data_IF_223696027167
#
_entry.id   IF_223696027167
#
_cell.length_a   1.000
_cell.length_b   1.000
_cell.length_c   1.000
_cell.angle_alpha   90.00
_cell.angle_beta   90.00
_cell.angle_gamma   90.00
#
_symmetry.space_group_name_H-M   'P 1'
#
loop_
_entity.id
_entity.type
_entity.pdbx_description
1 polymer ?
#
# COMPACT_ATOMS: atom_id res chain seq x y z
N UNK A 1 -5.29 36.11 47.51
CA UNK A 1 -4.75 35.70 46.79
C UNK A 1 -4.63 34.13 46.64
N UNK A 2 -4.36 33.19 47.49
CA UNK A 2 -4.39 31.99 47.64
C UNK A 2 -5.31 31.20 46.82
N UNK A 3 -6.30 31.53 47.30
CA UNK A 3 -7.82 30.84 46.56
C UNK A 3 -7.83 31.48 45.20
N UNK A 4 -7.64 32.28 44.74
CA UNK A 4 -7.77 32.41 43.28
C UNK A 4 -6.72 31.64 42.21
N UNK A 5 -5.74 31.61 42.81
CA UNK A 5 -4.32 30.85 42.44
C UNK A 5 -4.68 29.85 42.04
N UNK A 6 -5.40 28.83 43.00
CA UNK A 6 -5.79 27.47 42.81
C UNK A 6 -7.09 27.59 41.93
N UNK A 7 -7.92 28.27 41.55
CA UNK A 7 -9.24 28.27 40.62
C UNK A 7 -8.52 28.67 39.37
N UNK A 8 -7.52 29.32 39.16
CA UNK A 8 -6.61 29.45 37.95
C UNK A 8 -6.15 28.19 37.51
N UNK A 9 -5.38 28.01 38.31
CA UNK A 9 -4.58 26.35 38.13
C UNK A 9 -5.49 25.29 37.41
N UNK A 10 -6.49 25.14 38.18
CA UNK A 10 -7.82 24.06 38.27
C UNK A 10 -8.02 24.49 36.80
N UNK A 11 -8.60 25.62 36.32
CA UNK A 11 -9.23 25.96 34.90
C UNK A 11 -8.18 25.88 34.08
N UNK A 12 -7.10 25.77 33.87
CA UNK A 12 -5.88 25.59 33.26
C UNK A 12 -5.38 23.80 32.95
N UNK A 13 -5.76 23.05 34.03
CA UNK A 13 -5.28 21.72 34.15
C UNK A 13 -6.72 21.29 33.61
N UNK A 14 -7.92 21.97 33.98
CA UNK A 14 -9.41 21.83 33.55
C UNK A 14 -9.51 21.63 31.67
N UNK A 15 -8.52 22.63 31.17
CA UNK A 15 -9.00 22.69 29.91
C UNK A 15 -7.99 22.05 29.02
N UNK A 16 -6.74 21.56 29.60
CA UNK A 16 -5.91 20.58 29.26
C UNK A 16 -6.43 19.45 28.98
N UNK A 17 -7.35 18.81 29.67
CA UNK A 17 -8.12 17.84 29.88
C UNK A 17 -8.72 17.33 28.99
N UNK A 18 -9.54 18.54 28.12
CA UNK A 18 -10.53 18.18 26.88
C UNK A 18 -9.91 18.30 25.72
N UNK A 19 -8.89 18.65 25.75
CA UNK A 19 -7.98 18.32 24.67
C UNK A 19 -7.84 16.58 24.03
N UNK A 20 -8.18 15.99 24.54
CA UNK A 20 -8.39 14.69 24.62
C UNK A 20 -9.81 14.14 23.41
N UNK A 21 -9.70 14.28 22.89
CA UNK A 21 -11.36 13.67 22.07
C UNK A 21 -11.22 12.33 22.61
N UNK A 22 -12.20 12.08 23.79
CA UNK A 22 -12.44 10.46 24.09
C UNK A 22 -13.45 10.26 23.19
N UNK A 23 -13.67 9.60 21.87
CA UNK A 23 -14.73 8.63 21.44
C UNK A 23 -15.68 8.00 22.51
N UNK A 24 -16.47 8.09 23.00
CA UNK A 24 -17.24 7.51 23.49
C UNK A 24 -17.71 6.15 23.24
N UNK A 25 -17.50 4.78 24.46
CA UNK A 25 -17.60 3.49 23.30
C UNK A 25 -19.02 3.80 23.15
N UNK A 26 -20.04 4.28 22.88
CA UNK A 26 -21.16 4.09 22.35
C UNK A 26 -21.16 4.89 20.77
N UNK A 27 -20.10 5.18 20.36
CA UNK A 27 -19.81 5.37 18.76
C UNK A 27 -18.75 5.10 18.49
N UNK A 28 -18.06 3.71 18.57
CA UNK A 28 -17.88 2.60 18.02
C UNK A 28 -18.71 2.36 17.09
N UNK A 29 -18.59 2.71 15.73
CA UNK A 29 -19.29 2.67 14.66
C UNK A 29 -18.86 1.16 13.92
N UNK A 30 -19.93 0.00 13.40
CA UNK A 30 -19.58 -1.21 12.92
C UNK A 30 -19.86 -0.14 11.45
N UNK A 31 -18.58 -0.63 10.08
CA UNK A 31 -18.97 -0.89 9.11
C UNK A 31 -19.14 -1.90 8.39
N UNK A 32 -19.61 -1.87 7.44
CA UNK A 32 -20.15 -3.16 6.71
C UNK A 32 -19.01 -2.88 4.99
N UNK A 33 -18.02 -3.82 5.31
CA UNK A 33 -16.96 -3.80 3.97
C UNK A 33 -17.77 -4.46 3.13
N UNK A 34 -17.82 -3.87 1.94
CA UNK A 34 -18.59 -4.77 0.46
C UNK A 34 -17.24 -5.56 0.32
N UNK A 35 -16.86 -6.58 0.26
CA UNK A 35 -15.04 -7.08 -0.33
C UNK A 35 -15.57 -7.22 -1.73
N UNK A 36 -16.71 -7.70 -2.21
CA UNK A 36 -16.92 -7.60 -3.75
C UNK A 36 -17.29 -6.70 -4.56
N UNK A 37 -16.97 -5.62 -4.11
CA UNK A 37 -16.96 -4.49 -5.11
C UNK A 37 -15.01 -3.89 -5.05
N UNK A 38 -14.77 -4.40 -5.78
CA UNK A 38 -13.16 -4.08 -5.58
C UNK A 38 -13.19 -2.85 -6.92
N UNK A 39 -12.37 -1.35 -6.76
CA UNK A 39 -12.07 -0.27 -7.51
C UNK A 39 -11.22 -0.75 -8.53
N UNK A 40 -11.41 -0.73 -10.05
CA UNK A 40 -10.25 -1.07 -10.39
C UNK A 40 -9.51 -0.37 -11.25
N UNK A 41 -9.65 1.15 -10.54
CA UNK A 41 -9.31 1.99 -10.97
C UNK A 41 -9.64 3.23 -12.50
N UNK A 42 -10.38 2.29 -12.89
CA UNK A 42 -10.76 2.93 -14.39
C UNK A 42 -12.62 3.13 -14.13
N UNK A 43 -13.07 3.26 -12.91
CA UNK A 43 -14.29 3.57 -12.37
C UNK A 43 -14.65 4.90 -12.89
N UNK A 44 -16.00 5.53 -13.09
CA UNK A 44 -16.46 6.78 -13.31
C UNK A 44 -16.94 6.58 -11.27
N UNK A 45 -15.90 7.88 -10.99
CA UNK A 45 -16.85 8.63 -9.91
C UNK A 45 -18.44 8.30 -9.54
N UNK A 46 -18.47 7.70 -8.68
CA UNK A 46 -19.85 7.35 -8.24
C UNK A 46 -20.54 8.32 -7.23
N UNK A 47 -20.19 9.02 -7.07
CA UNK A 47 -20.56 10.71 -6.49
C UNK A 47 -20.33 12.22 -7.37
N UNK A 48 -21.42 12.79 -7.67
CA UNK A 48 -21.77 14.23 -7.91
C UNK A 48 -21.09 14.54 -6.55
N UNK A 49 -19.62 14.84 -6.75
CA UNK A 49 -18.86 16.01 -5.77
C UNK A 49 -19.21 16.69 -6.73
N UNK A 50 -20.24 17.95 -6.12
CA UNK A 50 -20.40 19.53 -6.25
C UNK A 50 -18.87 19.89 -5.53
N UNK A 51 -18.02 19.67 -6.72
CA UNK A 51 -16.77 20.04 -5.64
C UNK A 51 -16.62 21.93 -6.16
N UNK A 52 -17.53 22.67 -5.66
CA UNK A 52 -17.73 24.54 -5.45
C UNK A 52 -15.91 24.80 -4.79
N UNK A 53 -15.49 24.35 -6.12
CA UNK A 53 -13.80 25.29 -5.27
C UNK A 53 -14.08 26.89 -5.26
N UNK A 54 -14.07 26.73 -3.85
CA UNK A 54 -14.30 28.11 -3.53
C UNK A 54 -12.61 28.40 -3.15
N UNK A 55 -12.16 29.18 -4.15
CA UNK A 55 -10.49 29.58 -4.13
C UNK A 55 -9.99 30.48 -3.21
N UNK A 56 -10.73 30.77 -1.95
CA UNK A 56 -10.75 31.86 -1.20
C UNK A 56 -10.62 31.33 0.23
N UNK A 57 -10.54 29.89 0.81
CA UNK A 57 -10.57 29.89 2.32
C UNK A 57 -10.02 28.56 1.83
N UNK A 58 -9.32 28.07 1.58
CA UNK A 58 -7.89 26.61 2.13
C UNK A 58 -7.99 27.36 3.52
N UNK A 59 -8.31 26.34 4.49
CA UNK A 59 -7.64 26.81 6.02
C UNK A 59 -6.49 26.93 5.89
N UNK A 60 -6.20 27.98 6.39
CA UNK A 60 -4.68 27.98 6.41
C UNK A 60 -4.12 27.34 7.94
N UNK A 61 -3.91 25.96 7.79
CA UNK A 61 -3.06 25.36 8.91
C UNK A 61 -1.76 25.73 8.68
N UNK A 62 -1.53 26.73 9.81
CA UNK A 62 -0.15 27.38 10.22
C UNK A 62 0.32 26.30 10.98
N UNK A 63 0.88 24.91 10.31
CA UNK A 63 1.57 23.94 11.31
C UNK A 63 3.22 25.41 11.50
N UNK A 64 3.75 26.16 11.89
CA UNK A 64 4.75 26.71 12.32
C UNK A 64 5.87 26.31 12.72
N UNK A 65 6.03 24.60 12.96
CA UNK A 65 6.99 23.77 13.32
C UNK A 65 7.32 23.03 12.12
N UNK A 66 6.69 23.02 11.27
CA UNK A 66 6.79 21.67 9.97
C UNK A 66 7.49 22.59 9.12
N UNK A 67 8.40 21.85 8.18
CA UNK A 67 8.99 22.59 7.39
C UNK A 67 8.26 21.42 5.63
N UNK A 68 7.38 22.18 5.74
CA UNK A 68 6.70 21.81 4.46
C UNK A 68 6.91 22.34 2.94
N UNK A 69 6.63 21.81 2.07
CA UNK A 69 6.88 21.94 0.44
C UNK A 69 5.69 21.47 -0.23
N UNK A 70 5.23 22.17 -0.89
CA UNK A 70 3.93 21.72 -1.93
C UNK A 70 5.03 21.07 -3.22
N UNK A 71 4.69 20.03 -3.15
CA UNK A 71 5.93 19.34 -4.21
C UNK A 71 5.01 19.05 -5.88
N UNK A 72 3.50 18.80 -5.67
CA UNK A 72 2.49 18.50 -6.57
C UNK A 72 1.46 19.43 -6.38
N UNK A 73 0.19 19.59 -7.58
CA UNK A 73 -1.00 19.43 -7.53
C UNK A 73 -1.59 19.21 -8.36
N UNK A 74 -2.54 18.42 -8.21
CA UNK A 74 -3.71 17.09 -8.72
C UNK A 74 -4.96 17.59 -8.27
N UNK A 75 -6.02 17.35 -9.24
CA UNK A 75 -7.48 17.12 -8.56
C UNK A 75 -7.89 15.53 -9.25
N UNK A 76 -6.58 14.71 -9.22
CA UNK A 76 -6.94 13.65 -8.62
C UNK A 76 -6.83 12.68 -7.14
N UNK A 77 -7.41 12.73 -6.54
CA UNK A 77 -7.82 12.74 -5.42
C UNK A 77 -7.25 11.35 -4.73
N UNK A 78 -7.93 10.03 -5.72
CA UNK A 78 -7.66 8.53 -5.19
C UNK A 78 -6.02 8.04 -5.42
N UNK A 79 -4.93 8.89 -4.39
CA UNK A 79 -3.51 8.41 -4.60
C UNK A 79 -3.44 6.96 -4.46
N UNK A 80 -4.01 6.09 -3.39
CA UNK A 80 -3.50 4.94 -2.90
C UNK A 80 -5.29 4.06 -3.10
N UNK A 81 -5.12 2.80 -3.06
CA UNK A 81 -6.60 1.92 -3.43
C UNK A 81 -6.38 1.10 -2.05
N UNK A 82 -5.81 0.48 -2.18
CA UNK A 82 -5.73 -0.81 -0.76
C UNK A 82 -4.40 -0.29 -0.27
N UNK A 83 -3.38 -0.24 -0.95
CA UNK A 83 -2.23 -0.16 -0.16
C UNK A 83 -1.26 1.01 -1.06
N UNK A 84 -0.74 1.71 -0.16
CA UNK A 84 0.29 2.96 -0.87
C UNK A 84 1.27 1.92 -1.82
N UNK A 85 1.59 2.72 -3.24
CA UNK A 85 2.71 2.10 -4.14
C UNK A 85 3.84 3.25 -3.55
N UNK A 86 5.00 2.73 -4.12
CA UNK A 86 6.54 2.97 -3.46
C UNK A 86 6.15 4.36 -4.83
N UNK A 87 6.21 5.22 -4.20
CA UNK A 87 6.36 6.63 -4.48
C UNK A 87 6.59 7.33 -4.39
N UNK A 88 7.43 7.40 -3.68
CA UNK A 88 8.87 8.05 -3.14
C UNK A 88 10.38 7.30 -3.10
N UNK A 89 11.65 7.41 -3.73
CA UNK A 89 12.81 7.02 -3.17
C UNK A 89 13.64 8.40 -2.42
N UNK A 90 14.38 7.86 -1.34
CA UNK A 90 15.25 8.73 -1.28
C UNK A 90 16.85 7.99 -1.93
N UNK A 91 17.52 8.31 -2.53
CA UNK A 91 18.48 7.75 -3.08
C UNK A 91 19.92 7.92 -1.71
N UNK A 92 21.60 7.41 -2.28
CA UNK A 92 22.11 7.35 -1.26
C UNK A 92 23.12 8.59 -1.62
N UNK A 93 22.97 9.44 -2.44
CA UNK A 93 23.17 10.76 -2.49
C UNK A 93 22.55 11.43 -1.52
N UNK A 94 21.15 11.51 -0.92
CA UNK A 94 20.12 12.15 -0.05
C UNK A 94 19.58 12.88 -0.38
N UNK A 95 19.09 13.00 -2.61
CA UNK A 95 18.60 13.13 -3.33
C UNK A 95 16.80 12.15 -2.90
N UNK A 96 16.23 13.16 -3.58
CA UNK A 96 14.91 12.10 -3.21
C UNK A 96 13.47 12.80 -4.52
N UNK A 97 13.34 11.73 -5.31
CA UNK A 97 12.00 11.85 -5.60
C UNK A 97 10.55 11.46 -5.44
N UNK A 98 9.44 11.99 -5.96
CA UNK A 98 7.98 11.97 -5.50
C UNK A 98 7.61 11.62 -6.84
N UNK A 99 6.27 10.68 -6.68
CA UNK A 99 5.71 10.51 -7.88
C UNK A 99 3.84 10.58 -7.28
N UNK A 100 3.02 11.16 -8.13
CA UNK A 100 1.64 11.09 -7.61
C UNK A 100 0.54 10.95 -9.09
N UNK A 101 -0.23 10.50 -8.89
CA UNK A 101 -1.26 10.39 -10.30
C UNK A 101 -1.84 11.07 -9.98
N UNK A 102 -1.79 12.15 -11.24
CA UNK A 102 -1.84 13.53 -11.57
C UNK A 102 -3.19 13.67 -12.38
N UNK A 103 -3.97 14.39 -12.31
CA UNK A 103 -4.91 15.51 -13.28
C UNK A 103 -4.99 16.66 -12.91
N UNK A 104 -5.18 17.45 -14.19
CA UNK A 104 -5.71 19.00 -14.03
C UNK A 104 -7.12 19.05 -14.36
N UNK A 105 -7.82 18.30 -14.72
CA UNK A 105 -9.35 18.12 -15.09
C UNK A 105 -10.13 18.00 -13.73
N UNK A 106 -11.07 18.76 -14.02
CA UNK A 106 -12.27 18.11 -12.47
C UNK A 106 -13.28 17.77 -13.23
N UNK A 107 -12.96 17.28 -14.19
CA UNK A 107 -14.09 16.35 -15.01
C UNK A 107 -14.10 14.62 -14.70
N UNK A 108 -14.99 13.70 -14.55
CA UNK A 108 -15.11 12.60 -14.28
C UNK A 108 -14.12 11.59 -14.99
N UNK A 109 -14.08 12.15 -16.32
CA UNK A 109 -13.09 11.74 -17.12
C UNK A 109 -11.27 11.40 -16.51
N UNK A 110 -11.05 12.40 -16.25
CA UNK A 110 -10.26 12.86 -16.49
C UNK A 110 -8.57 12.53 -17.18
N UNK A 111 -9.01 12.83 -18.55
CA UNK A 111 -8.23 12.28 -19.72
C UNK A 111 -6.73 12.99 -19.84
N UNK A 112 -6.33 13.75 -19.03
CA UNK A 112 -5.16 13.95 -18.83
C UNK A 112 -4.42 13.38 -17.44
N UNK A 113 -5.35 12.72 -16.98
CA UNK A 113 -4.49 11.53 -15.76
C UNK A 113 -2.99 11.25 -16.28
N UNK A 114 -2.07 11.09 -15.71
CA UNK A 114 -0.78 10.35 -15.69
C UNK A 114 -0.24 10.69 -14.47
N UNK A 115 1.25 10.77 -14.58
CA UNK A 115 1.91 10.91 -13.78
C UNK A 115 3.10 12.20 -13.61
N UNK A 116 2.74 13.07 -12.04
CA UNK A 116 3.35 13.78 -12.00
C UNK A 116 4.47 13.86 -11.56
N UNK A 117 5.56 14.13 -11.41
CA UNK A 117 7.23 13.83 -10.89
C UNK A 117 7.76 15.09 -10.34
N UNK A 118 8.27 15.09 -8.92
CA UNK A 118 8.70 16.12 -8.25
C UNK A 118 10.31 15.74 -7.67
N UNK A 119 11.20 16.80 -7.88
CA UNK A 119 12.87 16.19 -7.02
C UNK A 119 13.09 17.31 -6.49
N UNK A 120 14.01 16.37 -5.51
CA UNK A 120 14.60 17.40 -4.74
C UNK A 120 16.18 17.00 -4.58
N UNK A 121 17.37 17.73 -4.96
CA UNK A 121 18.77 17.13 -5.11
C UNK A 121 19.36 17.31 -3.69
N UNK A 122 20.21 16.59 -3.17
CA UNK A 122 20.87 15.85 -1.97
C UNK A 122 20.21 16.71 -0.54
N UNK A 123 18.87 16.33 -0.61
CA UNK A 123 18.01 16.20 0.80
C UNK A 123 17.50 17.58 1.06
N UNK A 124 17.90 18.27 -0.01
CA UNK A 124 17.52 20.08 0.72
C UNK A 124 15.97 20.14 0.23
N UNK A 125 15.39 20.08 1.22
CA UNK A 125 13.94 19.81 1.21
C UNK A 125 13.47 21.35 0.84
N UNK A 126 14.17 22.58 0.88
CA UNK A 126 14.06 23.72 0.42
C UNK A 126 13.85 23.87 -1.13
N UNK A 127 14.65 23.08 -1.85
CA UNK A 127 14.96 22.74 -3.51
C UNK A 127 14.23 21.77 -4.03
N UNK A 128 13.11 21.43 -3.69
CA UNK A 128 11.76 21.00 -4.77
C UNK A 128 12.23 21.76 -5.93
N UNK A 129 12.06 20.82 -7.39
CA UNK A 129 11.92 21.32 -8.91
C UNK A 129 10.25 21.95 -8.63
N UNK A 130 10.22 22.66 -9.78
CA UNK A 130 9.17 23.23 -10.21
C UNK A 130 8.20 22.21 -10.40
N UNK A 131 6.67 22.67 -9.10
CA UNK A 131 5.35 21.55 -9.82
C UNK A 131 5.43 20.91 -11.20
N UNK A 132 4.73 19.88 -11.30
CA UNK A 132 4.90 19.69 -12.71
C UNK A 132 3.51 20.21 -13.28
N UNK A 133 3.59 20.70 -14.70
CA UNK A 133 2.62 21.17 -15.05
C UNK A 133 1.59 20.29 -16.29
N UNK A 134 2.62 19.18 -16.36
CA UNK A 134 2.37 17.72 -17.30
C UNK A 134 3.06 16.64 -17.07
N UNK A 135 1.97 15.55 -17.14
CA UNK A 135 2.51 14.10 -16.78
C UNK A 135 3.49 13.68 -17.93
N UNK A 136 4.43 12.32 -17.07
CA UNK A 136 5.47 12.45 -17.95
C UNK A 136 5.08 10.95 -18.97
N UNK A 137 4.02 10.82 -19.33
CA UNK A 137 3.56 9.72 -19.96
C UNK A 137 2.55 10.63 -21.39
N UNK A 138 2.78 10.07 -22.65
CA UNK A 138 2.31 10.50 -23.52
C UNK A 138 0.44 9.83 -23.73
N UNK A 139 0.53 8.66 -22.95
CA UNK A 139 -0.74 8.70 -22.80
C UNK A 139 -1.98 8.52 -21.41
N UNK A 140 -2.63 8.04 -21.49
CA UNK A 140 -3.71 8.14 -19.64
C UNK A 140 -2.37 7.01 -19.18
N UNK A 141 -2.24 7.18 -18.04
CA UNK A 141 -2.13 6.28 -16.93
C UNK A 141 -2.61 6.39 -15.83
N UNK A 142 -1.99 5.44 -14.52
CA UNK A 142 -2.24 5.58 -12.99
C UNK A 142 -1.60 4.68 -12.48
N UNK A 143 -1.63 5.17 -11.27
CA UNK A 143 -1.15 4.64 -9.85
C UNK A 143 0.38 4.20 -10.02
N UNK A 144 1.18 5.17 -10.44
CA UNK A 144 2.64 4.96 -10.61
C UNK A 144 3.43 4.57 -9.01
N UNK A 145 4.76 4.21 -9.73
CA UNK A 145 5.49 3.33 -8.90
C UNK A 145 7.08 3.94 -9.10
N UNK A 146 8.01 4.54 -8.68
CA UNK A 146 8.89 5.01 -9.30
C UNK A 146 10.28 4.10 -8.00
N UNK A 147 11.48 3.95 -8.49
CA UNK A 147 12.52 3.35 -7.92
C UNK A 147 14.08 3.86 -8.72
N UNK A 148 15.16 3.99 -8.35
CA UNK A 148 16.65 3.75 -8.95
C UNK A 148 16.69 3.16 -9.62
N UNK A 149 17.28 3.03 -10.91
CA UNK A 149 18.25 1.93 -11.28
C UNK A 149 18.69 2.33 -12.38
N UNK A 150 20.06 1.28 -12.48
CA UNK A 150 21.21 1.97 -12.80
C UNK A 150 22.33 2.97 -11.86
N UNK A 151 23.11 3.15 -12.20
CA UNK A 151 24.01 4.18 -11.02
C UNK A 151 23.48 5.55 -11.14
N UNK A 152 22.99 5.48 -12.36
CA UNK A 152 22.05 7.40 -11.48
C UNK A 152 21.19 7.32 -12.41
N UNK A 153 20.19 6.33 -12.90
CA UNK A 153 18.76 6.43 -13.02
C UNK A 153 18.20 5.99 -12.28
N UNK A 154 16.54 6.38 -13.14
CA UNK A 154 15.00 6.26 -12.51
C UNK A 154 14.63 5.30 -13.28
N UNK A 155 13.23 4.60 -13.02
CA UNK A 155 12.60 4.09 -13.40
C UNK A 155 11.05 4.42 -12.90
N UNK A 156 10.28 4.48 -13.54
CA UNK A 156 8.91 4.60 -13.49
C UNK A 156 8.00 3.04 -14.14
N UNK A 157 7.21 3.12 -13.45
CA UNK A 157 6.23 1.69 -13.88
C UNK A 157 5.12 2.09 -13.17
N UNK A 158 3.90 2.38 -14.19
CA UNK A 158 1.91 2.76 -14.47
C UNK A 158 1.68 2.33 -15.08
N UNK A 159 -0.17 1.87 -15.11
CA UNK A 159 -0.61 1.18 -15.61
C UNK A 159 -1.26 1.94 -16.66
N UNK A 160 -1.96 1.24 -17.99
CA UNK A 160 -2.95 1.89 -18.53
C UNK A 160 -3.31 0.51 -19.32
N UNK A 161 -3.34 0.14 -20.27
CA UNK A 161 -3.94 -1.21 -21.00
C UNK A 161 -2.62 -2.15 -20.33
N UNK A 162 -2.35 -2.54 -19.28
CA UNK A 162 -1.99 -3.18 -18.80
C UNK A 162 -0.21 -1.97 -18.74
N UNK A 163 0.92 -3.07 -17.67
CA UNK A 163 2.28 -2.16 -17.36
C UNK A 163 2.96 -1.64 -18.25
N UNK A 164 3.42 -0.91 -17.95
CA UNK A 164 4.34 0.38 -19.07
C UNK A 164 5.50 0.72 -17.68
N UNK A 165 6.72 0.75 -18.28
CA UNK A 165 7.69 1.65 -17.72
C UNK A 165 8.51 2.24 -18.83
N UNK A 166 8.66 3.61 -17.95
CA UNK A 166 9.69 4.79 -18.59
C UNK A 166 10.88 4.96 -17.84
N UNK A 167 12.40 5.27 -18.22
CA UNK A 167 13.29 5.21 -18.06
C UNK A 167 14.12 6.47 -18.09
N UNK A 168 14.93 6.91 -17.24
CA UNK A 168 15.50 7.88 -17.49
C UNK A 168 17.07 8.03 -16.48
N UNK A 169 18.24 7.91 -17.11
CA UNK A 169 19.47 7.92 -17.09
C UNK A 169 19.98 8.71 -16.23
N UNK A 170 19.82 10.03 -15.91
CA UNK A 170 19.53 10.78 -14.60
C UNK A 170 18.54 11.42 -13.68
N UNK A 171 19.25 10.92 -12.54
CA UNK A 171 17.87 11.44 -11.77
C UNK A 171 17.70 12.73 -11.39
N UNK A 172 16.31 12.89 -11.28
CA UNK A 172 16.03 14.18 -11.50
C UNK A 172 16.08 15.12 -12.94
N UNK A 173 16.74 14.84 -14.14
CA UNK A 173 17.14 15.44 -15.30
C UNK A 173 17.29 14.58 -16.23
N UNK A 174 16.42 15.55 -17.72
CA UNK A 174 16.51 14.12 -19.05
C UNK A 174 15.02 14.13 -19.37
N UNK A 175 15.27 13.38 -20.24
CA UNK A 175 13.87 13.21 -21.16
C UNK A 175 13.32 11.56 -20.66
N UNK A 176 12.55 11.21 -20.34
CA UNK A 176 11.73 9.95 -20.15
C UNK A 176 11.64 9.30 -21.12
N UNK A 177 12.38 7.99 -21.56
CA UNK A 177 12.19 6.47 -22.72
C UNK A 177 11.27 5.90 -22.24
N UNK A 178 10.43 5.61 -23.02
CA UNK A 178 9.15 4.72 -23.13
C UNK A 178 8.16 5.12 -23.43
N UNK A 179 7.09 4.56 -23.94
CA UNK A 179 6.38 3.09 -23.16
C UNK A 179 7.58 2.01 -23.31
N UNK A 180 8.03 1.85 -22.18
CA UNK A 180 8.20 0.00 -22.35
C UNK A 180 7.30 -0.53 -21.54
N UNK A 181 6.82 -2.03 -22.66
CA UNK A 181 5.54 -2.55 -22.38
C UNK A 181 6.27 -3.62 -21.03
N UNK A 182 5.56 -4.51 -20.02
CA UNK A 182 5.76 -5.39 -19.23
C UNK A 182 4.87 -6.15 -19.17
N UNK A 183 5.51 -6.93 -20.24
CA UNK A 183 4.13 -8.25 -20.99
C UNK A 183 3.13 -8.84 -19.92
N UNK A 184 2.01 -8.77 -20.13
CA UNK A 184 0.88 -9.98 -19.34
C UNK A 184 1.25 -11.26 -19.74
N UNK A 185 1.29 -12.10 -18.61
CA UNK A 185 1.26 -13.37 -19.02
C UNK A 185 -0.03 -14.06 -19.57
N UNK A 186 0.47 -15.06 -20.23
CA UNK A 186 -0.75 -16.18 -20.70
C UNK A 186 -1.88 -16.17 -19.94
N UNK A 187 -3.17 -16.03 -20.68
CA UNK A 187 -4.07 -16.33 -19.77
C UNK A 187 -4.59 -15.15 -18.82
N UNK A 188 -4.24 -14.41 -18.93
CA UNK A 188 -4.60 -12.87 -18.01
C UNK A 188 -5.47 -11.89 -19.30
N UNK A 189 -6.70 -11.37 -18.21
CA UNK A 189 -8.11 -10.94 -18.95
C UNK A 189 -7.87 -9.33 -19.32
N UNK A 190 -8.64 -8.78 -20.32
CA UNK A 190 -9.16 -7.38 -20.49
C UNK A 190 -10.08 -7.67 -19.32
N UNK A 191 -10.91 -6.38 -18.45
CA UNK A 191 -9.79 -5.56 -18.51
C UNK A 191 -9.18 -5.48 -17.07
N UNK A 192 -8.28 -6.66 -16.88
CA UNK A 192 -7.74 -7.39 -15.93
C UNK A 192 -6.32 -7.40 -16.22
N UNK A 193 -5.95 -6.92 -17.08
CA UNK A 193 -4.53 -6.85 -17.38
C UNK A 193 -3.52 -6.75 -16.18
N UNK A 194 -2.16 -6.84 -15.72
CA UNK A 194 -1.54 -6.26 -15.07
C UNK A 194 -1.60 -4.69 -14.58
N UNK A 195 -1.73 -4.26 -13.45
CA UNK A 195 -2.24 -3.46 -12.71
C UNK A 195 -1.81 -3.45 -11.39
N UNK A 196 -1.79 -1.54 -10.92
CA UNK A 196 -1.42 -1.78 -9.73
C UNK A 196 0.42 -2.09 -8.54
N UNK A 197 1.22 -1.66 -9.96
CA UNK A 197 2.44 -2.20 -10.22
C UNK A 197 3.09 -1.38 -8.57
N UNK A 198 4.24 -2.14 -7.73
CA UNK A 198 5.46 -2.27 -6.66
C UNK A 198 6.52 -2.36 -7.74
N UNK A 199 6.97 -1.03 -7.21
CA UNK A 199 8.68 -1.36 -7.84
C UNK A 199 9.63 -1.28 -7.01
N UNK A 200 10.67 -2.22 -7.35
CA UNK A 200 11.92 -1.92 -5.96
C UNK A 200 12.71 -2.30 -6.88
N UNK A 201 14.21 -2.01 -6.73
CA UNK A 201 15.54 -2.62 -7.28
C UNK A 201 16.61 -2.66 -6.47
N UNK A 202 17.46 -4.09 -7.07
CA UNK A 202 18.60 -4.59 -6.08
C UNK A 202 19.58 -4.84 -7.56
N UNK A 203 20.19 -5.17 -6.54
CA UNK A 203 22.06 -5.72 -7.32
C UNK A 203 22.76 -4.79 -6.78
N UNK A 204 24.10 -4.83 -7.72
CA UNK A 204 24.83 -3.87 -7.94
C UNK A 204 24.09 -2.68 -9.10
N UNK A 205 24.64 -1.45 -8.31
CA UNK A 205 23.89 -0.56 -9.27
C UNK A 205 22.64 -0.53 -9.70
N UNK A 206 21.39 -0.98 -8.80
CA UNK A 206 19.93 -1.17 -9.04
C UNK A 206 19.54 -1.45 -10.37
N UNK A 207 20.84 -1.97 -10.97
CA UNK A 207 20.06 -2.89 -12.32
C UNK A 207 19.22 -3.66 -12.67
N UNK A 208 18.70 -4.70 -11.27
CA UNK A 208 17.65 -5.52 -11.61
C UNK A 208 16.74 -4.83 -10.70
N UNK A 209 15.72 -4.73 -11.46
CA UNK A 209 14.27 -4.01 -11.34
C UNK A 209 12.91 -5.03 -11.37
N UNK A 210 12.60 -5.15 -9.73
CA UNK A 210 11.23 -5.92 -9.57
C UNK A 210 10.12 -5.20 -9.09
N UNK A 211 9.21 -5.80 -9.96
CA UNK A 211 7.46 -5.39 -10.38
C UNK A 211 6.91 -6.69 -9.47
N UNK A 212 6.20 -6.29 -8.58
CA UNK A 212 4.61 -7.06 -8.39
C UNK A 212 3.28 -5.92 -8.60
N UNK A 213 2.39 -6.88 -9.28
CA UNK A 213 1.11 -6.55 -9.92
C UNK A 213 0.27 -7.70 -9.47
N UNK A 214 -1.23 -7.10 -9.62
CA UNK A 214 -2.24 -7.53 -9.46
C UNK A 214 -2.75 -7.78 -10.90
N UNK A 215 -3.21 -8.94 -11.39
CA UNK A 215 -4.36 -9.25 -12.47
C UNK A 215 -5.39 -10.57 -12.19
N UNK A 216 -6.48 -10.50 -12.97
CA UNK A 216 -7.05 -11.44 -12.96
C UNK A 216 -6.56 -12.60 -13.92
N UNK A 217 -6.23 -13.61 -13.53
CA UNK A 217 -5.76 -14.57 -14.38
C UNK A 217 -6.76 -16.06 -14.96
N UNK A 218 -6.89 -16.62 -16.16
CA UNK A 218 -7.72 -17.66 -16.08
C UNK A 218 -6.95 -19.19 -15.23
N UNK A 219 -7.73 -19.89 -14.39
CA UNK A 219 -7.35 -20.38 -13.76
C UNK A 219 -7.90 -22.07 -15.19
N UNK A 220 -9.30 -22.39 -15.50
CA UNK A 220 -9.74 -23.49 -16.06
C UNK A 220 -11.13 -22.48 -17.59
N UNK A 221 -11.70 -23.40 -17.72
CA UNK A 221 -12.55 -22.70 -19.26
C UNK A 221 -13.16 -22.01 -18.40
N UNK A 222 -14.19 -21.98 -17.20
CA UNK A 222 -14.91 -21.17 -16.56
C UNK A 222 -14.58 -20.38 -15.44
N UNK A 223 -13.72 -20.72 -14.87
CA UNK A 223 -12.69 -20.42 -13.81
C UNK A 223 -11.70 -19.24 -13.80
N UNK A 224 -11.93 -17.93 -13.44
CA UNK A 224 -10.64 -17.27 -13.37
C UNK A 224 -10.62 -16.69 -11.58
N UNK A 225 -9.18 -16.60 -11.63
CA UNK A 225 -8.54 -15.92 -10.38
C UNK A 225 -7.96 -15.14 -10.18
N UNK A 226 -8.15 -14.37 -9.42
CA UNK A 226 -6.80 -12.92 -9.25
C UNK A 226 -5.78 -13.10 -8.60
N UNK A 227 -4.56 -12.87 -9.26
CA UNK A 227 -3.38 -13.64 -9.15
C UNK A 227 -2.40 -12.27 -8.99
N UNK A 228 -1.42 -12.51 -7.51
CA UNK A 228 -0.31 -11.69 -7.99
C UNK A 228 0.79 -12.36 -8.88
N UNK A 229 1.21 -11.19 -9.55
CA UNK A 229 2.31 -11.26 -10.47
C UNK A 229 3.81 -10.93 -10.13
N UNK A 230 4.56 -11.28 -10.57
CA UNK A 230 6.34 -11.16 -10.25
C UNK A 230 6.74 -10.74 -11.37
N UNK A 231 6.84 -9.56 -12.03
CA UNK A 231 8.05 -8.91 -13.46
C UNK A 231 9.40 -9.20 -12.73
N UNK A 232 10.36 -9.53 -13.60
CA UNK A 232 11.84 -8.80 -13.39
C UNK A 232 12.51 -8.57 -14.85
N UNK A 233 13.25 -7.74 -14.57
CA UNK A 233 14.06 -7.27 -15.78
C UNK A 233 15.63 -7.31 -15.10
N UNK A 234 16.61 -7.38 -15.55
CA UNK A 234 18.00 -7.79 -15.21
C UNK A 234 18.61 -6.65 -15.87
N UNK A 235 18.21 -5.61 -16.64
CA UNK A 235 19.01 -5.24 -17.46
C UNK A 235 18.24 -3.32 -17.28
N UNK A 236 17.97 -2.84 -16.10
CA UNK A 236 17.51 -2.07 -16.01
C UNK A 236 16.12 -1.50 -16.32
N UNK A 237 15.04 -2.67 -16.35
CA UNK A 237 13.85 -2.17 -17.23
C UNK A 237 13.61 -2.36 -18.91
N UNK A 238 14.60 -2.50 -19.42
CA UNK A 238 15.25 -2.74 -20.71
C UNK A 238 13.88 -4.11 -21.61
N UNK A 239 14.49 -5.38 -21.08
CA UNK A 239 13.69 -6.11 -21.10
C UNK A 239 13.34 -6.84 -19.97
N UNK A 240 11.84 -7.66 -20.20
CA UNK A 240 11.23 -8.18 -18.50
C UNK A 240 11.01 -9.83 -19.25
N UNK A 241 10.58 -10.73 -17.66
CA UNK A 241 10.38 -11.64 -17.81
C UNK A 241 8.84 -11.55 -16.59
N UNK A 242 7.71 -11.90 -16.95
CA UNK A 242 6.88 -11.93 -16.25
C UNK A 242 6.39 -13.88 -15.58
N UNK A 243 6.59 -13.20 -14.04
CA UNK A 243 5.89 -15.05 -14.02
C UNK A 243 5.24 -15.06 -12.54
N UNK A 244 4.37 -16.09 -12.32
CA UNK A 244 3.39 -15.88 -11.22
C UNK A 244 3.89 -16.87 -10.17
N UNK A 245 4.72 -18.18 -11.06
CA UNK A 245 5.05 -19.08 -10.06
C UNK A 245 6.02 -19.38 -8.74
N UNK A 246 6.89 -18.14 -8.70
CA UNK A 246 7.57 -18.01 -7.40
C UNK A 246 6.25 -17.56 -6.50
N UNK A 247 5.48 -16.89 -6.95
CA UNK A 247 4.16 -16.38 -5.77
C UNK A 247 3.00 -17.12 -5.22
N UNK A 248 3.05 -18.11 -6.23
CA UNK A 248 1.93 -19.03 -6.00
C UNK A 248 2.54 -20.68 -5.78
N UNK A 249 2.00 -20.49 -4.48
CA UNK A 249 2.06 -21.57 -3.73
C UNK A 249 0.69 -22.70 -3.91
N UNK A 250 0.91 -23.77 -4.06
CA UNK A 250 0.02 -24.61 -4.49
C UNK A 250 -1.35 -24.58 -3.64
N UNK A 251 -2.52 -24.99 -4.63
CA UNK A 251 -3.87 -24.94 -4.54
C UNK A 251 -4.88 -24.07 -3.11
N UNK A 252 -3.70 -23.73 -1.94
CA UNK A 252 -5.04 -23.43 -0.77
C UNK A 252 -4.63 -21.41 -0.67
N UNK A 253 -4.27 -20.97 -1.55
CA UNK A 253 -3.69 -19.45 -1.16
C UNK A 253 -4.18 -18.33 -2.68
N UNK A 254 -4.93 -19.05 -3.02
CA UNK A 254 -4.85 -18.23 -4.79
C UNK A 254 -6.55 -17.79 -4.51
N UNK A 255 -7.34 -17.69 -3.85
CA UNK A 255 -8.52 -17.45 -4.70
C UNK A 255 -9.27 -16.47 -3.94
N UNK A 256 -8.87 -15.42 -2.63
CA UNK A 256 -9.05 -14.22 -1.83
C UNK A 256 -8.32 -13.64 -1.97
N UNK A 257 -7.96 -12.90 -3.75
CA UNK A 257 -6.99 -11.82 -3.76
C UNK A 257 -7.87 -10.03 -3.78
N UNK A 258 -7.45 -9.41 -2.75
CA UNK A 258 -7.36 -7.83 -3.18
C UNK A 258 -6.56 -7.74 -4.11
N UNK A 259 -6.84 -6.85 -5.21
CA UNK A 259 -5.88 -6.25 -6.37
C UNK A 259 -5.14 -5.27 -5.13
N UNK A 260 -3.96 -5.44 -5.19
CA UNK A 260 -2.72 -4.20 -5.02
C UNK A 260 -2.71 -4.25 -3.12
N UNK A 261 -3.20 -5.46 -2.90
CA UNK A 261 -3.14 -5.69 -1.21
C UNK A 261 -1.44 -6.28 -0.87
N UNK A 262 -0.46 -5.91 -1.05
CA UNK A 262 0.91 -6.25 -1.53
C UNK A 262 1.93 -5.04 -1.61
N UNK A 263 2.82 -4.94 -0.82
CA UNK A 263 4.17 -4.07 -0.81
C UNK A 263 5.56 -5.02 -1.56
N UNK A 264 6.75 -4.65 -1.56
CA UNK A 264 7.93 -4.64 -1.70
C UNK A 264 8.72 -4.01 -1.50
N UNK A 265 10.21 -4.57 -0.73
CA UNK A 265 10.88 -3.86 -0.01
C UNK A 265 12.19 -4.37 -0.74
N UNK A 266 13.48 -3.91 -1.18
CA UNK A 266 14.85 -4.48 -1.34
C UNK A 266 16.23 -3.92 -0.16
N UNK A 267 17.29 -4.72 0.09
CA UNK A 267 17.93 -3.98 0.48
C UNK A 267 19.55 -5.35 -0.14
N UNK A 268 20.62 -4.69 -1.09
CA UNK A 268 21.45 -5.19 -1.54
C UNK A 268 21.08 -5.93 -2.95
N UNK A 269 21.52 -7.85 -2.36
CA UNK A 269 20.32 -8.76 -3.26
C UNK A 269 18.96 -9.39 -2.46
N UNK A 270 18.80 -8.87 -1.63
CA UNK A 270 17.61 -9.27 -0.71
C UNK A 270 16.34 -8.54 -1.29
N UNK A 271 15.38 -9.36 -1.42
CA UNK A 271 14.07 -8.65 -2.26
C UNK A 271 13.06 -9.51 -1.19
N UNK A 272 11.99 -8.51 -0.69
CA UNK A 272 10.95 -9.23 0.25
C UNK A 272 9.34 -8.55 0.03
N UNK A 273 8.65 -9.47 -0.84
CA UNK A 273 7.16 -9.04 -0.40
C UNK A 273 6.20 -9.74 -0.03
N UNK A 274 5.68 -8.97 0.87
CA UNK A 274 4.60 -8.98 1.24
C UNK A 274 3.22 -8.72 0.56
N UNK A 275 2.29 -9.29 1.22
CA UNK A 275 0.58 -10.11 0.58
C UNK A 275 0.17 -10.09 2.10
N UNK A 276 -1.03 -9.67 1.89
CA UNK A 276 -2.20 -9.67 2.93
C UNK A 276 -3.22 -10.04 2.18
N UNK A 277 -3.49 -9.93 1.29
CA UNK A 277 -5.38 -11.07 0.42
C UNK A 277 -6.36 -9.43 1.14
N UNK A 278 -6.80 -10.79 1.71
CA UNK A 278 -8.41 -10.02 2.72
C UNK A 278 -8.04 -9.94 3.60
N UNK A 279 -8.73 -9.59 4.31
CA UNK A 279 -8.85 -10.10 5.93
C UNK A 279 -8.90 -11.18 6.35
N UNK A 280 -9.59 -12.10 5.57
CA UNK A 280 -9.77 -13.65 6.20
C UNK A 280 -8.64 -14.27 5.58
N UNK A 281 -7.90 -13.91 4.96
CA UNK A 281 -6.47 -14.55 4.06
C UNK A 281 -4.98 -14.72 4.73
N UNK A 282 -4.70 -15.42 4.89
CA UNK A 282 -3.04 -15.49 5.43
C UNK A 282 -2.61 -14.78 4.67
N UNK A 283 -1.92 -13.80 6.13
CA UNK A 283 -0.32 -12.93 5.54
C UNK A 283 0.58 -13.31 5.03
N UNK A 284 1.07 -13.43 4.02
CA UNK A 284 2.08 -14.36 3.42
C UNK A 284 3.61 -12.97 3.33
N UNK A 285 4.48 -13.78 3.14
CA UNK A 285 6.03 -13.33 2.99
C UNK A 285 6.74 -14.04 2.08
N UNK A 286 6.94 -13.33 0.95
CA UNK A 286 7.84 -13.88 0.59
C UNK A 286 9.24 -13.28 0.50
N UNK A 287 10.87 -14.30 0.75
CA UNK A 287 11.90 -13.30 0.48
C UNK A 287 13.15 -13.96 -0.68
N UNK A 288 13.51 -13.66 -1.18
CA UNK A 288 14.83 -13.59 -2.14
C UNK A 288 16.12 -13.35 -1.43
N UNK A 289 17.29 -13.92 -1.50
CA UNK A 289 18.71 -13.29 -1.31
C UNK A 289 19.44 -13.75 -2.29
N UNK A 290 18.58 -13.53 -3.35
CA UNK A 290 19.74 -14.00 -5.02
C UNK A 290 19.00 -12.73 -6.13
N UNK A 291 18.32 -11.76 -5.51
CA UNK A 291 17.83 -10.68 -6.37
C UNK A 291 16.96 -11.67 -7.21
N UNK A 292 16.21 -12.05 -6.55
CA UNK A 292 14.46 -12.43 -7.39
C UNK A 292 14.54 -14.29 -7.67
N UNK A 293 15.50 -14.34 -7.85
CA UNK A 293 15.84 -15.56 -8.60
C UNK A 293 14.65 -17.10 -8.13
N UNK A 294 15.15 -17.08 -6.71
CA UNK A 294 14.48 -18.14 -5.57
C UNK A 294 14.04 -17.62 -4.71
N UNK A 295 12.72 -18.11 -3.84
CA UNK A 295 12.24 -17.60 -3.11
C UNK A 295 11.80 -18.33 -2.05
N UNK A 296 11.76 -18.19 -0.71
CA UNK A 296 11.65 -18.90 0.14
C UNK A 296 10.04 -17.57 0.57
N UNK A 297 8.85 -18.83 1.01
CA UNK A 297 8.15 -18.23 1.59
C UNK A 297 7.58 -18.42 3.42
N UNK A 298 6.85 -17.64 3.36
CA UNK A 298 6.63 -18.02 5.17
C UNK A 298 5.04 -17.29 5.37
N UNK A 299 4.44 -17.81 6.19
CA UNK A 299 3.05 -17.49 6.88
C UNK A 299 3.50 -16.08 7.95
N UNK A 300 3.38 -15.03 8.07
CA UNK A 300 3.12 -14.08 8.67
C UNK A 300 2.47 -14.06 9.94
N UNK A 301 1.21 -14.44 9.22
CA UNK A 301 -0.13 -14.45 9.89
C UNK A 301 -0.96 -15.65 9.64
N UNK A 302 -1.51 -16.05 10.53
CA UNK A 302 -2.79 -17.38 10.18
C UNK A 302 -3.68 -16.88 10.30
N UNK A 303 -4.84 -17.33 9.21
CA UNK A 303 -5.92 -16.71 9.41
C UNK A 303 -6.78 -18.15 9.28
N UNK A 304 -8.01 -18.44 10.23
CA UNK A 304 -8.45 -19.79 10.21
C UNK A 304 -9.76 -19.85 9.07
N UNK A 305 -9.83 -18.78 8.43
CA UNK A 305 -10.61 -18.27 7.47
C UNK A 305 -10.23 -18.45 6.28
N UNK A 306 -8.91 -18.85 6.19
CA UNK A 306 -8.30 -18.53 4.47
C UNK A 306 -9.14 -19.58 3.85
N UNK A 307 -9.01 -19.53 2.65
CA UNK A 307 -9.12 -20.04 1.44
C UNK A 307 -10.74 -20.57 1.48
N UNK A 308 -11.53 -20.17 2.53
CA UNK A 308 -13.14 -20.38 2.61
C UNK A 308 -14.06 -19.29 1.81
N UNK A 309 -14.79 -19.59 0.71
CA UNK A 309 -15.55 -19.02 -0.21
C UNK A 309 -16.60 -18.35 1.27
N UNK A 310 -16.98 -16.78 0.74
CA UNK A 310 -18.36 -16.20 1.58
C UNK A 310 -19.51 -16.66 1.37
N UNK A 311 -19.52 -17.56 0.51
CA UNK A 311 -20.47 -18.31 -0.08
C UNK A 311 -21.07 -19.20 0.72
N UNK A 312 -20.01 -20.10 1.19
CA UNK A 312 -19.61 -21.53 1.52
C UNK A 312 -20.70 -21.13 3.74
N UNK A 313 -21.19 -21.93 3.76
CA UNK A 313 -21.54 -21.68 5.27
C UNK A 313 -20.49 -21.69 6.48
N UNK A 314 -19.77 -22.58 5.99
CA UNK A 314 -18.36 -22.31 6.84
C UNK A 314 -17.68 -21.07 6.87
N UNK A 315 -18.01 -20.04 6.77
CA UNK A 315 -17.35 -19.02 6.66
C UNK A 315 -18.08 -17.94 7.45
N UNK A 316 -19.23 -18.59 8.30
CA UNK A 316 -19.73 -17.40 9.26
C UNK A 316 -19.40 -18.23 10.38
N UNK A 317 -19.46 -16.94 11.53
CA UNK A 317 -18.65 -17.39 12.70
C UNK A 317 -19.93 -16.71 13.79
N UNK A 318 -19.42 -17.01 15.04
CA UNK A 318 -20.17 -15.85 16.41
C UNK A 318 -19.33 -15.19 16.75
N UNK A 319 -18.30 -15.74 16.73
CA UNK A 319 -16.68 -14.46 17.36
C UNK A 319 -16.78 -13.78 16.58
N UNK A 320 -16.14 -12.48 17.38
CA UNK A 320 -15.03 -11.43 16.42
C UNK A 320 -13.39 -12.31 16.20
N UNK A 321 -13.17 -12.07 14.97
CA UNK A 321 -11.67 -12.46 14.73
C UNK A 321 -10.98 -10.91 14.40
N UNK A 322 -9.50 -11.05 14.48
CA UNK A 322 -8.70 -10.27 14.15
C UNK A 322 -7.94 -10.50 12.64
N UNK A 323 -7.84 -9.46 11.84
CA UNK A 323 -7.07 -10.07 10.57
C UNK A 323 -6.47 -8.48 10.01
N UNK A 324 -5.70 -8.76 9.41
CA UNK A 324 -5.02 -7.70 8.92
C UNK A 324 -5.63 -7.28 7.04
N UNK A 325 -5.78 -5.85 7.23
CA UNK A 325 -6.24 -5.05 6.38
C UNK A 325 -5.06 -4.58 5.20
N UNK A 326 -3.86 -4.27 5.95
CA UNK A 326 -3.02 -3.62 5.50
C UNK A 326 -1.65 -3.68 5.64
N UNK A 327 -0.36 -3.72 5.20
CA UNK A 327 1.02 -3.69 5.76
C UNK A 327 2.00 -2.98 5.16
N UNK A 328 3.21 -3.05 5.76
CA UNK A 328 4.48 -2.34 5.55
C UNK A 328 5.14 -3.58 5.74
N UNK A 329 6.05 -3.46 5.03
CA UNK A 329 7.54 -4.24 4.78
C UNK A 329 9.10 -3.62 4.39
N UNK A 330 10.02 -3.66 5.23
CA UNK A 330 11.04 -3.15 5.34
C UNK A 330 12.41 -4.20 5.44
N UNK A 331 12.84 -4.27 4.92
CA UNK A 331 15.32 -5.52 4.90
C UNK A 331 16.06 -4.18 5.73
N UNK A 332 16.14 -4.74 6.74
CA UNK A 332 17.35 -4.27 7.50
C UNK A 332 19.06 -4.06 7.29
N UNK A 333 19.70 -3.73 7.62
CA UNK A 333 21.19 -4.01 6.67
C UNK A 333 21.66 -5.44 6.98
N UNK A 334 21.03 -6.00 8.08
CA UNK A 334 21.67 -7.42 8.46
C UNK A 334 20.89 -8.52 7.27
N UNK A 335 19.94 -7.87 6.50
CA UNK A 335 18.78 -8.78 5.81
C UNK A 335 17.73 -9.28 6.25
N UNK A 336 17.74 -8.95 7.46
CA UNK A 336 16.10 -9.09 8.29
C UNK A 336 14.84 -8.99 7.54
N UNK A 337 13.86 -8.86 7.43
CA UNK A 337 12.96 -8.72 6.93
C UNK A 337 11.91 -8.21 8.37
N UNK A 338 11.39 -7.17 8.13
CA UNK A 338 10.47 -6.72 8.97
C UNK A 338 9.37 -6.06 8.24
N UNK A 339 8.14 -6.79 9.01
CA UNK A 339 6.59 -6.37 8.89
C UNK A 339 5.62 -5.83 9.81
N UNK A 340 4.75 -5.07 9.87
CA UNK A 340 3.79 -4.02 10.11
C UNK A 340 2.80 -4.07 9.67
N UNK A 341 1.70 -4.34 10.39
CA UNK A 341 0.33 -5.06 10.02
C UNK A 341 -0.83 -4.01 10.30
N UNK A 342 -1.32 -3.17 9.90
CA UNK A 342 -2.92 -3.04 10.36
C UNK A 342 -3.78 -3.97 10.72
N UNK A 343 -4.46 -4.21 11.77
CA UNK A 343 -5.19 -5.09 12.65
C UNK A 343 -6.35 -4.57 12.33
N UNK A 344 -7.73 -5.34 12.19
CA UNK A 344 -9.09 -4.89 12.66
C UNK A 344 -8.97 -6.02 12.86
N UNK A 345 -10.30 -6.13 14.06
CA UNK A 345 -11.61 -6.79 14.71
C UNK A 345 -13.26 -7.02 13.85
N UNK A 346 -12.97 -8.12 13.26
CA UNK A 346 -14.09 -8.35 12.81
C UNK A 346 -14.99 -9.65 12.46
N UNK A 347 -15.98 -9.56 12.58
CA UNK A 347 -17.02 -10.64 12.07
C UNK A 347 -17.59 -10.85 10.72
N UNK A 348 -17.59 -12.03 10.05
CA UNK A 348 -18.52 -12.64 9.31
C UNK A 348 -20.07 -13.44 9.90
N UNK A 349 -21.46 -12.67 9.40
CA UNK A 349 -22.35 -13.01 10.35
C UNK A 349 -23.44 -14.02 9.56
N UNK A 350 -23.05 -13.84 8.38
CA UNK A 350 -24.18 -14.65 6.92
C UNK A 350 -23.49 -14.23 5.64
N UNK A 351 -23.87 -16.03 5.26
CA UNK A 351 -23.45 -16.15 3.79
C UNK A 351 -23.99 -15.43 3.05
N UNK A 352 -22.98 -15.40 2.16
CA UNK A 352 -23.47 -13.89 0.68
C UNK A 352 -22.87 -12.45 1.15
N UNK A 353 -22.67 -12.35 2.12
CA UNK A 353 -22.42 -10.98 2.89
C UNK A 353 -21.10 -10.45 2.68
N UNK A 354 -20.96 -9.46 3.15
CA UNK A 354 -19.99 -8.54 3.53
C UNK A 354 -20.08 -9.19 5.07
N UNK A 355 -18.56 -8.86 5.59
CA UNK A 355 -18.17 -9.09 6.99
C UNK A 355 -18.15 -7.46 7.56
N UNK A 356 -18.87 -7.48 8.54
CA UNK A 356 -18.62 -6.13 9.62
C UNK A 356 -17.47 -6.18 10.65
N UNK A 357 -16.81 -4.91 10.29
CA UNK A 357 -15.38 -4.89 10.78
C UNK A 357 -15.67 -2.85 11.91
N UNK A 358 -15.44 -3.63 12.87
CA UNK A 358 -15.18 -3.09 14.08
C UNK A 358 -13.91 -2.15 13.97
N UNK A 359 -14.27 -0.59 14.14
CA UNK A 359 -13.22 0.54 14.14
C UNK A 359 -13.35 0.91 15.30
N UNK A 360 -12.01 1.40 15.70
CA UNK A 360 -12.22 2.21 17.00
C UNK A 360 -10.93 1.89 18.11
N UNK A 361 -10.60 2.95 18.92
CA UNK A 361 -9.29 2.55 19.82
C UNK A 361 -9.17 1.22 20.22
N UNK A 362 -10.34 0.39 20.84
CA UNK A 362 -10.51 -0.88 21.32
C UNK A 362 -10.17 -2.03 20.50
N UNK A 363 -10.28 -2.12 18.95
CA UNK A 363 -10.79 -2.93 17.78
C UNK A 363 -9.69 -2.81 16.83
N UNK A 364 -8.74 -1.92 16.77
CA UNK A 364 -7.66 -1.38 15.81
C UNK A 364 -6.55 -1.98 16.36
N UNK A 365 -5.51 -2.32 15.75
CA UNK A 365 -3.97 -2.32 16.30
C UNK A 365 -3.01 -2.32 15.11
N UNK A 366 -1.87 -2.66 15.86
CA UNK A 366 -0.58 -2.94 14.94
C UNK A 366 -0.37 -4.09 15.50
N UNK A 367 -0.25 -5.01 14.30
CA UNK A 367 1.19 -6.26 14.59
C UNK A 367 2.48 -6.09 13.98
N UNK A 368 3.76 -6.39 14.84
CA UNK A 368 4.81 -6.45 13.95
C UNK A 368 5.63 -7.79 14.04
N UNK A 369 6.21 -8.14 13.48
CA UNK A 369 6.68 -9.02 12.76
C UNK A 369 8.25 -9.16 11.90
N UNK A 370 9.17 -10.29 12.36
CA UNK A 370 9.86 -10.19 11.72
C UNK A 370 11.25 -11.87 11.64
N UNK A 371 12.03 -12.15 10.18
CA UNK A 371 11.43 -12.99 9.47
C UNK A 371 12.68 -13.90 10.21
N UNK A 372 13.06 -13.31 11.61
CA UNK A 372 13.94 -14.25 12.95
C UNK A 372 12.95 -15.08 13.82
N UNK A 373 11.71 -14.73 13.59
CA UNK A 373 10.78 -15.34 14.07
C UNK A 373 10.60 -16.81 13.70
N UNK A 374 10.19 -18.03 14.26
CA UNK A 374 9.26 -18.83 13.93
C UNK A 374 8.57 -19.59 13.57
N UNK A 375 7.49 -18.42 14.31
CA UNK A 375 6.09 -18.86 14.55
C UNK A 375 5.58 -17.56 13.37
N UNK A 376 4.46 -17.59 12.87
CA UNK A 376 3.43 -16.59 12.69
C UNK A 376 2.78 -15.83 13.92
N UNK A 377 2.17 -14.79 13.77
CA UNK A 377 2.01 -14.07 14.45
C UNK A 377 0.69 -14.37 15.45
N UNK A 378 0.10 -15.67 14.19
CA UNK A 378 -1.47 -15.91 15.42
C UNK A 378 -1.25 -17.44 14.89
N UNK A 379 -1.64 -18.69 15.60
CA UNK A 379 -2.11 -19.81 15.17
C UNK A 379 -3.10 -20.01 14.18
N UNK A 380 -3.64 -21.78 14.18
CA UNK A 380 -4.57 -21.66 12.95
C UNK A 380 -5.26 -21.30 13.80
N UNK A 381 -6.29 -21.17 14.92
CA UNK A 381 -7.29 -20.51 15.64
C UNK A 381 -7.70 -19.63 15.02
N UNK A 382 -6.27 -18.50 15.17
CA UNK A 382 -6.09 -17.31 15.07
C UNK A 382 -6.31 -16.19 15.95
N UNK A 383 -5.59 -17.11 16.88
CA UNK A 383 -5.18 -16.28 18.34
C UNK A 383 -3.52 -15.63 18.09
N UNK A 384 -3.29 -14.79 18.90
CA UNK A 384 -1.88 -14.01 18.59
C UNK A 384 -1.31 -15.34 19.95
N UNK A 385 -0.44 -15.76 18.73
CA UNK A 385 1.26 -16.77 19.74
C UNK A 385 1.46 -15.81 21.05
N UNK A 386 1.64 -14.37 20.87
CA UNK A 386 2.36 -13.57 21.59
C UNK A 386 1.39 -11.91 21.72
N UNK A 387 0.91 -11.67 22.77
CA UNK A 387 -0.26 -10.47 22.90
C UNK A 387 1.31 -9.29 22.39
N UNK A 388 2.25 -9.50 22.41
CA UNK A 388 3.60 -8.36 22.89
C UNK A 388 2.63 -8.16 20.83
N UNK A 389 3.35 -8.82 20.04
CA UNK A 389 2.90 -8.96 19.02
C UNK A 389 1.72 -8.36 18.34
N UNK A 390 0.42 -8.14 18.88
CA UNK A 390 -0.68 -7.52 18.49
C UNK A 390 -0.49 -6.29 19.32
N UNK A 391 -0.17 -5.15 18.90
CA UNK A 391 -0.36 -3.60 19.82
C UNK A 391 -1.95 -3.36 19.88
N UNK A 392 -2.42 -3.06 20.78
CA UNK A 392 -3.68 -2.72 20.39
C UNK A 392 -3.58 -1.01 21.49
N UNK A 393 -4.42 0.05 21.00
CA UNK A 393 -4.30 1.38 21.95
C UNK A 393 -5.09 0.77 23.14
N UNK A 394 -5.06 1.15 24.65
CA UNK A 394 -5.10 1.26 25.49
C UNK A 394 -6.62 1.79 25.66
N UNK A 395 -7.42 0.97 26.22
CA UNK A 395 -8.96 1.38 26.30
C UNK A 395 -8.38 2.45 27.37
N UNK A 396 -8.89 3.65 27.16
CA UNK A 396 -8.73 4.72 28.05
C UNK A 396 -7.50 5.97 27.46
N UNK A 397 -7.37 5.89 26.39
CA UNK A 397 -6.29 7.19 25.90
C UNK A 397 -4.83 7.01 26.57
N UNK A 398 -4.42 6.14 26.67
CA UNK A 398 -3.08 6.14 26.96
C UNK A 398 -2.42 5.93 25.94
N UNK A 399 -1.28 7.18 25.56
CA UNK A 399 -0.58 7.45 24.54
C UNK A 399 0.74 5.99 23.76
N UNK A 400 0.73 5.83 22.98
CA UNK A 400 1.77 4.73 22.26
C UNK A 400 3.23 5.16 23.54
N UNK A 401 3.29 4.70 24.21
CA UNK A 401 4.65 3.86 24.94
C UNK A 401 5.18 2.69 24.32
N UNK A 402 5.95 2.20 23.25
CA UNK A 402 6.55 1.65 23.15
C UNK A 402 8.30 1.85 23.37
#
# INVERSE_FOLDING_TARGET
>A
MKKTLLISLGLVLGLSATAQYRIPQTELKAYTVNSKKEIVGDEKATGTMNYVANPTQSPVIRWESMNEAAVMMTTYDLQSNAYVSNRMYQAGDGSVAVVATMSHESNQTVNDRGTGYNFCQNGDFSKWGNMPENRIESMKTGWPTIATVGANGEILVSHADGLNCWIRTTKGEGEWEGPIAIPNPEGTQYPYKLSWARAATSGTDNNIVHVISGAQHKIDNDHYSRCMFYSRSTDGGQTWITDYSPLRSDSLETDVYSNDSYAIATNGNNVAILYTGSLQAHVLMYKSTDNGQTWQKRIVWENPYNGIDWDDPQSVYTDTVYGPANGAIAIDNNGVVHVALNVYEYIHSEVGTSYTVFRGLTSDGIAYWNDTETTPITDADGNPHDALRLWKPAAGGGSMHG
#
